data_IF_546842442610
#
_entry.id   IF_546842442610
#
_cell.length_a   1.000
_cell.length_b   1.000
_cell.length_c   1.000
_cell.angle_alpha   90.00
_cell.angle_beta   90.00
_cell.angle_gamma   90.00
#
_symmetry.space_group_name_H-M   'P 1'
#
loop_
_entity.id
_entity.type
_entity.pdbx_description
1 polymer ?
#
# COMPACT_ATOMS: atom_id res chain seq x y z
N UNK A 1 -32.79 -32.43 46.59
CA UNK A 1 -31.94 -32.14 44.67
C UNK A 1 -31.31 -31.10 46.39
N UNK A 2 -29.58 -31.27 46.14
CA UNK A 2 -28.81 -30.48 46.89
C UNK A 2 -28.38 -29.11 45.64
N UNK A 3 -28.75 -27.82 45.82
CA UNK A 3 -28.68 -26.59 44.92
C UNK A 3 -27.07 -26.71 44.89
N UNK A 4 -26.42 -26.70 44.15
CA UNK A 4 -25.07 -26.15 43.88
C UNK A 4 -25.18 -24.48 43.88
N UNK A 5 -24.41 -24.16 44.45
CA UNK A 5 -24.16 -22.43 44.69
C UNK A 5 -23.31 -22.39 42.97
N UNK A 6 -24.63 -21.34 42.22
CA UNK A 6 -24.19 -20.87 41.02
C UNK A 6 -23.37 -19.75 41.06
N UNK A 7 -22.38 -20.31 39.96
CA UNK A 7 -21.03 -19.33 40.28
C UNK A 7 -21.06 -18.90 38.56
N UNK A 8 -21.07 -17.14 38.28
CA UNK A 8 -21.51 -16.61 37.09
C UNK A 8 -20.09 -16.67 36.32
N UNK A 9 -19.07 -16.57 36.88
CA UNK A 9 -18.00 -17.04 36.03
C UNK A 9 -17.67 -18.54 35.78
N UNK A 10 -17.93 -19.49 36.33
CA UNK A 10 -18.25 -20.90 35.29
C UNK A 10 -19.42 -20.66 34.52
N UNK A 11 -20.47 -19.99 34.39
CA UNK A 11 -21.32 -20.06 33.84
C UNK A 11 -21.08 -19.08 32.39
N UNK A 12 -19.95 -18.22 32.49
CA UNK A 12 -19.15 -17.98 31.33
C UNK A 12 -18.30 -18.50 30.94
N UNK A 13 -17.44 -19.34 31.84
CA UNK A 13 -16.59 -20.10 31.23
C UNK A 13 -17.09 -20.95 30.21
N UNK A 14 -18.26 -22.00 30.85
CA UNK A 14 -18.56 -22.51 29.94
C UNK A 14 -19.71 -22.54 28.71
N UNK A 15 -19.58 -21.59 28.50
CA UNK A 15 -20.64 -20.78 27.19
C UNK A 15 -19.74 -20.05 26.62
N UNK A 16 -18.18 -19.99 26.57
CA UNK A 16 -17.08 -19.78 25.84
C UNK A 16 -16.31 -20.76 25.31
N UNK A 17 -16.72 -21.71 26.49
CA UNK A 17 -15.78 -23.11 25.52
C UNK A 17 -16.37 -23.62 24.73
N UNK A 18 -17.34 -23.66 24.96
CA UNK A 18 -18.69 -24.39 24.26
C UNK A 18 -18.77 -23.47 22.87
N UNK A 19 -18.69 -22.16 22.59
CA UNK A 19 -18.32 -21.29 21.98
C UNK A 19 -17.54 -21.45 20.66
N UNK A 20 -16.08 -21.49 21.46
CA UNK A 20 -15.12 -22.12 21.03
C UNK A 20 -14.93 -23.40 20.53
N UNK A 21 -15.49 -24.34 21.03
CA UNK A 21 -15.47 -25.18 20.18
C UNK A 21 -16.57 -25.61 19.31
N UNK A 22 -17.42 -24.86 19.07
CA UNK A 22 -18.80 -24.87 17.93
C UNK A 22 -17.61 -24.10 16.81
N UNK A 23 -16.69 -23.14 16.87
CA UNK A 23 -15.98 -22.69 16.03
C UNK A 23 -15.11 -23.59 15.18
N UNK A 24 -14.11 -24.40 16.66
CA UNK A 24 -13.31 -25.09 15.84
C UNK A 24 -13.68 -26.39 15.25
N UNK A 25 -15.21 -26.75 15.37
CA UNK A 25 -15.84 -27.80 14.85
C UNK A 25 -15.98 -27.57 13.34
N UNK A 26 -16.46 -26.14 13.15
CA UNK A 26 -16.46 -25.88 11.38
C UNK A 26 -15.00 -25.18 10.57
N UNK A 27 -14.86 -26.14 9.18
CA UNK A 27 -14.17 -25.68 9.58
C UNK A 27 -14.01 -24.63 8.60
N UNK A 28 -14.95 -24.33 7.90
CA UNK A 28 -15.77 -23.16 7.34
C UNK A 28 -15.89 -22.00 8.47
N UNK A 29 -16.43 -22.37 9.66
CA UNK A 29 -16.55 -20.77 10.49
C UNK A 29 -14.67 -20.47 10.75
N UNK A 30 -13.84 -20.95 10.67
CA UNK A 30 -12.42 -21.32 11.36
C UNK A 30 -11.87 -20.51 10.21
N UNK A 31 -12.38 -20.82 8.84
CA UNK A 31 -11.40 -20.09 7.92
C UNK A 31 -12.27 -18.30 7.36
N UNK A 32 -13.77 -18.67 7.72
CA UNK A 32 -14.18 -17.29 7.07
C UNK A 32 -13.32 -15.83 8.29
N UNK A 33 -13.65 -16.68 9.84
CA UNK A 33 -13.25 -16.04 11.13
C UNK A 33 -11.81 -15.33 11.14
N UNK A 34 -11.24 -16.17 10.79
CA UNK A 34 -9.61 -16.02 10.55
C UNK A 34 -8.85 -16.03 9.89
N UNK A 35 -8.91 -17.10 8.61
CA UNK A 35 -8.22 -16.60 7.50
C UNK A 35 -8.45 -15.64 6.53
N UNK A 36 -9.76 -15.18 6.23
CA UNK A 36 -10.16 -14.25 5.80
C UNK A 36 -9.92 -13.05 6.14
N UNK A 37 -9.73 -12.67 7.55
CA UNK A 37 -9.08 -11.51 8.02
C UNK A 37 -7.22 -11.13 7.56
N UNK A 38 -6.58 -12.39 8.15
CA UNK A 38 -4.98 -12.68 7.85
C UNK A 38 -4.60 -12.51 6.68
N UNK A 39 -5.37 -13.19 5.46
CA UNK A 39 -4.77 -13.14 3.99
C UNK A 39 -5.33 -11.71 3.80
N UNK A 40 -6.20 -11.16 3.86
CA UNK A 40 -6.45 -9.68 3.58
C UNK A 40 -5.74 -8.96 4.13
N UNK A 41 -5.23 -8.87 5.36
CA UNK A 41 -4.30 -7.82 6.08
C UNK A 41 -3.02 -8.42 5.31
N UNK A 42 -2.62 -9.12 4.42
CA UNK A 42 -1.21 -9.44 4.46
C UNK A 42 -1.50 -9.42 3.34
N UNK A 43 -2.07 -9.01 1.99
CA UNK A 43 -1.97 -8.69 0.85
C UNK A 43 -2.53 -7.14 1.09
N UNK A 44 -3.60 -6.25 2.04
CA UNK A 44 -3.32 -4.95 1.41
C UNK A 44 -1.75 -4.60 2.45
N UNK A 45 -1.29 -5.32 3.44
CA UNK A 45 0.09 -4.82 3.65
C UNK A 45 1.08 -4.91 2.77
N UNK A 46 0.94 -6.02 1.71
CA UNK A 46 1.97 -5.39 1.04
C UNK A 46 1.48 -4.62 -0.01
N UNK A 47 0.13 -4.34 -0.53
CA UNK A 47 0.38 -2.85 -1.45
C UNK A 47 0.86 -1.88 -1.44
N UNK A 48 0.21 -1.45 0.61
CA UNK A 48 0.67 -0.32 1.18
C UNK A 48 1.98 0.09 1.31
N UNK A 49 3.10 -0.98 1.47
CA UNK A 49 4.22 -0.95 2.00
C UNK A 49 5.41 0.01 1.32
N UNK A 50 5.69 0.45 -0.26
CA UNK A 50 6.06 1.24 -0.34
C UNK A 50 6.01 2.47 -0.43
N UNK A 51 6.74 3.13 0.38
CA UNK A 51 6.74 4.38 0.63
C UNK A 51 6.31 5.41 -1.14
N UNK A 52 5.14 6.23 -0.74
CA UNK A 52 4.67 7.57 -1.86
C UNK A 52 5.81 7.86 -2.63
N UNK A 53 6.53 7.09 -3.54
CA UNK A 53 7.36 8.14 -4.35
C UNK A 53 6.81 8.75 -5.69
N UNK A 54 7.04 10.00 -5.61
CA UNK A 54 6.21 10.74 -6.33
C UNK A 54 6.90 11.14 -7.78
N UNK A 55 6.60 10.65 -8.86
CA UNK A 55 7.39 10.22 -10.01
C UNK A 55 6.92 11.90 -10.93
N UNK A 56 7.82 12.83 -10.54
CA UNK A 56 8.14 13.66 -11.79
C UNK A 56 8.98 13.96 -13.32
N UNK A 57 8.46 14.65 -14.17
CA UNK A 57 8.77 14.62 -15.31
C UNK A 57 9.63 16.57 -15.05
N UNK A 58 10.77 16.17 -15.68
CA UNK A 58 11.23 18.07 -16.12
C UNK A 58 10.93 18.49 -17.57
N UNK A 59 10.52 19.75 -17.73
CA UNK A 59 10.41 19.91 -18.69
C UNK A 59 11.55 20.33 -20.00
N UNK A 60 12.84 21.11 -19.18
CA UNK A 60 13.82 21.21 -19.52
C UNK A 60 15.18 20.66 -18.92
N UNK A 61 15.68 19.67 -19.27
CA UNK A 61 17.24 19.14 -18.10
C UNK A 61 18.02 19.75 -17.73
N UNK A 62 17.87 21.08 -18.22
CA UNK A 62 18.96 22.03 -17.48
C UNK A 62 17.98 22.25 -16.33
N UNK A 63 16.96 22.32 -15.84
CA UNK A 63 16.38 22.67 -14.63
C UNK A 63 16.59 21.21 -13.66
N UNK A 64 17.07 20.56 -13.96
CA UNK A 64 17.82 19.66 -12.82
C UNK A 64 19.15 20.07 -12.13
N UNK A 65 19.90 21.28 -12.75
CA UNK A 65 20.26 22.09 -11.48
C UNK A 65 20.40 22.57 -10.42
N UNK A 66 18.92 22.79 -10.50
CA UNK A 66 18.59 24.06 -9.13
C UNK A 66 18.17 22.92 -7.99
N UNK A 67 18.79 24.02 -7.23
CA UNK A 67 19.01 23.97 -5.92
C UNK A 67 17.41 22.83 -5.53
N UNK A 68 16.40 23.76 -5.76
CA UNK A 68 15.21 23.25 -5.42
C UNK A 68 14.99 22.01 -5.61
N UNK A 69 14.93 21.54 -7.29
CA UNK A 69 14.85 19.88 -7.66
C UNK A 69 16.26 19.25 -7.30
N UNK A 70 17.07 19.75 -6.83
CA UNK A 70 18.29 18.54 -6.19
C UNK A 70 17.70 18.27 -4.63
N UNK A 71 17.09 19.06 -4.12
CA UNK A 71 16.61 19.05 -2.27
C UNK A 71 15.52 18.17 -2.08
N UNK A 72 14.62 18.32 -3.28
CA UNK A 72 13.39 17.08 -3.96
C UNK A 72 14.06 15.25 -3.67
N UNK A 73 15.08 15.50 -5.24
CA UNK A 73 15.96 14.21 -5.33
C UNK A 73 16.28 13.94 -3.95
N UNK A 74 17.25 14.55 -2.68
CA UNK A 74 17.66 14.03 -1.93
C UNK A 74 16.82 13.41 -0.94
N UNK A 75 15.19 13.54 -0.98
CA UNK A 75 14.31 13.55 0.19
C UNK A 75 13.71 12.13 -0.26
N UNK A 76 14.44 11.35 -1.31
CA UNK A 76 13.83 10.07 -1.48
C UNK A 76 12.26 9.77 -1.71
N UNK A 77 11.41 10.99 -1.44
CA UNK A 77 9.77 10.63 -2.20
C UNK A 77 9.81 11.07 -3.40
N UNK A 78 10.56 11.44 -4.44
CA UNK A 78 10.32 12.15 -4.91
C UNK A 78 11.67 11.57 -6.90
N UNK A 79 11.17 10.33 -7.14
CA UNK A 79 11.29 9.96 -8.56
C UNK A 79 11.96 10.84 -9.85
N UNK A 80 12.92 11.03 -10.53
CA UNK A 80 12.59 12.14 -11.74
C UNK A 80 12.48 10.64 -12.61
N UNK A 81 11.70 10.66 -13.68
CA UNK A 81 11.91 10.09 -14.85
C UNK A 81 13.09 10.52 -15.83
N UNK A 82 14.45 10.43 -15.67
CA UNK A 82 15.26 11.12 -16.26
C UNK A 82 15.31 9.79 -17.85
N UNK A 83 14.67 10.35 -18.61
CA UNK A 83 14.67 9.13 -20.57
C UNK A 83 16.43 8.79 -20.27
N UNK A 84 16.77 7.81 -20.17
CA UNK A 84 18.12 7.08 -20.49
C UNK A 84 17.36 6.58 -21.95
N UNK A 85 17.45 7.43 -23.11
CA UNK A 85 17.32 6.73 -24.11
C UNK A 85 18.31 6.44 -24.74
N UNK A 86 19.16 4.74 -24.44
CA UNK A 86 20.16 4.16 -25.37
C UNK A 86 19.94 5.06 -26.78
N UNK A 87 21.58 5.89 -27.20
CA UNK A 87 22.30 6.47 -28.30
C UNK A 87 21.13 7.43 -29.19
N UNK A 88 20.38 7.56 -29.14
CA UNK A 88 19.40 8.40 -29.63
C UNK A 88 18.84 9.59 -28.62
N UNK A 89 19.06 11.03 -28.85
CA UNK A 89 18.54 12.12 -28.74
C UNK A 89 16.90 12.02 -29.45
N UNK A 90 16.22 12.03 -29.36
CA UNK A 90 14.77 12.25 -29.80
C UNK A 90 14.62 12.82 -28.46
N UNK A 91 13.84 14.16 -28.87
CA UNK A 91 13.46 15.32 -28.06
C UNK A 91 11.65 14.44 -27.51
N UNK A 92 12.06 14.11 -26.80
CA UNK A 92 10.59 13.39 -26.26
C UNK A 92 9.47 14.46 -25.97
N UNK A 93 8.69 14.26 -27.76
CA UNK A 93 7.61 15.25 -27.48
C UNK A 93 6.75 16.02 -26.07
N UNK A 94 6.96 17.09 -26.15
CA UNK A 94 5.55 17.34 -25.07
C UNK A 94 4.92 16.66 -24.91
N UNK A 95 4.20 15.50 -26.48
CA UNK A 95 3.01 14.88 -26.51
C UNK A 95 3.51 13.76 -25.69
N UNK A 96 4.53 12.85 -25.22
CA UNK A 96 4.69 12.01 -24.32
C UNK A 96 4.77 12.01 -23.53
N UNK A 97 5.12 12.78 -23.09
CA UNK A 97 5.30 13.93 -21.68
C UNK A 97 3.69 14.04 -21.20
N UNK A 98 2.52 14.17 -21.84
CA UNK A 98 1.19 14.70 -21.46
C UNK A 98 0.59 13.41 -21.59
N UNK A 99 0.84 12.39 -22.35
CA UNK A 99 0.31 11.22 -22.31
C UNK A 99 0.85 10.13 -21.38
N UNK A 100 2.05 10.51 -21.13
CA UNK A 100 2.12 9.64 -19.44
C UNK A 100 1.28 10.82 -18.21
N UNK A 101 1.70 11.52 -17.95
CA UNK A 101 0.30 12.77 -17.63
C UNK A 101 -1.02 11.96 -17.25
N UNK A 102 -1.41 11.85 -19.10
CA UNK A 102 -2.88 11.60 -18.24
C UNK A 102 -2.83 10.06 -18.26
N UNK A 103 -2.02 9.26 -18.13
CA UNK A 103 -2.05 7.60 -18.03
C UNK A 103 -1.57 7.71 -16.20
N UNK A 104 -1.31 8.84 -15.67
CA UNK A 104 -1.04 8.95 -14.07
C UNK A 104 0.24 8.36 -13.63
N UNK A 105 1.20 8.05 -14.76
CA UNK A 105 2.58 7.60 -14.39
C UNK A 105 3.22 8.57 -13.99
N UNK A 106 3.26 9.74 -14.66
CA UNK A 106 4.17 10.89 -13.79
C UNK A 106 2.62 11.64 -13.13
N UNK A 107 3.19 12.67 -11.93
CA UNK A 107 2.93 13.36 -10.93
C UNK A 107 2.51 14.98 -11.86
N UNK A 108 3.63 15.17 -12.23
CA UNK A 108 3.61 16.58 -13.11
C UNK A 108 4.96 16.73 -13.58
N UNK A 109 4.93 17.17 -14.73
CA UNK A 109 5.42 18.47 -15.85
C UNK A 109 6.37 19.03 -14.81
N UNK A 110 7.30 19.65 -14.14
CA UNK A 110 7.74 20.76 -13.45
C UNK A 110 8.82 21.56 -14.42
N UNK A 111 8.99 23.22 -14.51
CA UNK A 111 10.08 23.84 -14.91
C UNK A 111 9.90 24.83 -14.41
N UNK A 112 11.02 25.24 -13.94
CA UNK A 112 12.10 26.50 -12.85
C UNK A 112 12.84 26.80 -13.44
#
# INVERSE_FOLDING_TARGET
MKQLPYSQFRAMLAISRASLRAILRSPSAVIFSLGFPLVFILVFGFIGGGGTSVTIALRDPADSANYVIRTLQASGFVRIERSKSDGVLLQKDSLYMQKELLKGNIAAIVSV
#
